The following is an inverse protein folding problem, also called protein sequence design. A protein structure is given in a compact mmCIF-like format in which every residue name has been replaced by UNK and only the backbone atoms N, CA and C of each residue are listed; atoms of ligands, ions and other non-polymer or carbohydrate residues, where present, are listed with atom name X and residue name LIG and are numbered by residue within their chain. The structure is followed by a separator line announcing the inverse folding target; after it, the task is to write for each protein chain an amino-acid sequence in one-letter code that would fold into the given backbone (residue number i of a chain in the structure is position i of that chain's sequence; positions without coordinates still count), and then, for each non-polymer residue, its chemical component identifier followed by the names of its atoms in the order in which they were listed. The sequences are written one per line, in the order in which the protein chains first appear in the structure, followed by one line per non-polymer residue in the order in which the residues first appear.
data_IF_149006492121
#
_entry.id   IF_149006492121
#
_cell.length_a   1.000
_cell.length_b   1.000
_cell.length_c   1.000
_cell.angle_alpha   90.00
_cell.angle_beta   90.00
_cell.angle_gamma   90.00
#
_symmetry.space_group_name_H-M   'P 1'
#
loop_
_entity.id
_entity.type
_entity.pdbx_description
1 polymer ?
#
# COMPACT_ATOMS: atom_id res chain seq x y z
N UNK A 1 -21.92 12.57 3.68
CA UNK A 1 -22.08 11.26 3.71
C UNK A 1 -20.90 11.06 3.97
N UNK A 2 -20.72 9.85 4.96
CA UNK A 2 -19.41 9.67 5.50
C UNK A 2 -19.14 8.45 4.98
N UNK A 3 -17.97 8.10 3.73
CA UNK A 3 -17.18 7.55 3.26
C UNK A 3 -17.40 6.51 4.59
N UNK A 4 -17.15 4.77 4.07
CA UNK A 4 -16.97 3.63 4.89
C UNK A 4 -15.89 3.43 4.78
N UNK A 5 -15.30 3.77 6.28
CA UNK A 5 -13.73 3.51 6.31
C UNK A 5 -14.22 2.05 6.22
N UNK A 6 -13.24 0.99 5.92
CA UNK A 6 -12.76 0.07 6.06
C UNK A 6 -12.09 -0.12 7.09
N UNK A 7 -12.81 -0.58 8.53
CA UNK A 7 -11.64 -0.98 9.73
C UNK A 7 -11.12 -2.11 9.56
N UNK A 8 -10.52 -2.78 8.66
CA UNK A 8 -9.32 -3.80 8.86
C UNK A 8 -8.53 -3.67 8.91
N UNK A 9 -8.14 -3.64 10.05
CA UNK A 9 -6.40 -3.35 10.23
C UNK A 9 -5.78 -4.36 9.46
N UNK A 10 -4.70 -3.86 8.97
CA UNK A 10 -3.42 -4.92 8.38
C UNK A 10 -2.62 -5.02 8.70
N UNK A 11 -2.08 -6.01 8.32
CA UNK A 11 -0.44 -6.31 9.00
C UNK A 11 1.25 -6.40 8.02
N UNK A 12 1.60 -5.74 8.36
CA UNK A 12 2.54 -5.53 7.84
C UNK A 12 3.69 -6.21 8.05
N UNK A 13 4.43 -6.88 7.58
CA UNK A 13 5.59 -7.89 8.03
C UNK A 13 6.95 -6.52 7.25
N UNK A 14 7.57 -6.65 8.21
CA UNK A 14 9.23 -6.51 8.14
C UNK A 14 10.49 -7.68 7.86
N UNK A 15 11.14 -7.70 6.45
CA UNK A 15 11.69 -8.81 6.45
C UNK A 15 12.94 -9.04 7.10
N UNK A 16 13.69 -10.40 6.99
CA UNK A 16 14.09 -12.08 5.93
C UNK A 16 13.73 -12.94 6.96
N UNK A 17 12.77 -13.87 6.89
CA UNK A 17 12.74 -15.31 7.79
C UNK A 17 13.98 -15.52 8.69
N UNK A 18 15.31 -15.73 7.71
CA UNK A 18 16.40 -16.71 8.40
C UNK A 18 17.16 -15.31 9.41
N UNK A 19 17.34 -13.56 9.09
CA UNK A 19 17.81 -13.12 9.50
C UNK A 19 16.39 -12.91 11.34
N UNK A 20 15.16 -13.28 10.92
CA UNK A 20 14.19 -13.09 11.74
C UNK A 20 14.61 -14.06 12.67
N UNK A 21 15.25 -15.45 12.63
CA UNK A 21 16.14 -15.83 14.08
C UNK A 21 16.37 -15.33 15.02
N UNK A 22 17.80 -14.42 14.52
CA UNK A 22 18.44 -13.66 14.96
C UNK A 22 18.10 -12.65 15.53
N UNK A 23 17.42 -11.98 15.01
CA UNK A 23 16.80 -10.48 15.76
C UNK A 23 15.71 -11.04 16.90
N UNK A 24 15.11 -11.84 16.57
CA UNK A 24 14.77 -12.71 17.86
C UNK A 24 14.89 -13.34 18.81
N UNK A 25 16.19 -13.78 18.97
CA UNK A 25 16.76 -14.16 20.17
C UNK A 25 17.40 -12.55 20.87
N UNK A 26 17.93 -11.75 19.74
CA UNK A 26 18.14 -10.47 20.62
C UNK A 26 17.06 -9.52 20.92
N UNK A 27 15.92 -9.38 20.49
CA UNK A 27 14.61 -8.75 20.79
C UNK A 27 13.55 -9.73 20.80
N UNK A 28 13.36 -10.53 22.12
CA UNK A 28 11.84 -11.03 21.82
C UNK A 28 10.77 -10.78 21.59
N UNK A 29 10.09 -9.35 21.77
CA UNK A 29 9.07 -8.47 21.76
C UNK A 29 9.04 -8.56 20.43
N UNK A 30 10.02 -8.47 19.65
CA UNK A 30 10.07 -8.45 18.05
C UNK A 30 9.04 -9.29 16.86
N UNK A 31 8.91 -10.15 17.51
CA UNK A 31 7.79 -11.42 17.30
C UNK A 31 6.60 -10.67 17.10
N UNK A 32 6.39 -9.82 17.46
CA UNK A 32 4.90 -8.75 17.78
C UNK A 32 4.92 -7.54 17.04
N UNK A 33 5.98 -7.05 16.17
CA UNK A 33 5.65 -5.89 15.34
C UNK A 33 5.19 -5.91 14.10
N UNK A 34 4.47 -6.19 14.14
CA UNK A 34 2.95 -6.27 12.91
C UNK A 34 2.68 -5.03 12.77
N UNK A 35 2.47 -4.07 12.24
CA UNK A 35 2.10 -2.78 11.84
C UNK A 35 0.87 -3.05 11.58
N UNK A 36 -0.17 -2.68 12.49
CA UNK A 36 -1.49 -2.90 12.22
C UNK A 36 -1.91 -1.17 11.55
N UNK A 37 -2.34 -1.43 10.40
CA UNK A 37 -2.77 0.24 9.91
C UNK A 37 -4.36 0.14 9.20
N UNK A 38 -5.05 0.70 9.35
CA UNK A 38 -6.28 1.06 8.41
C UNK A 38 -6.04 1.50 7.16
N UNK A 39 -6.97 1.21 6.16
CA UNK A 39 -6.54 1.98 4.54
C UNK A 39 -6.15 3.41 4.78
N UNK A 40 -6.43 4.14 5.85
CA UNK A 40 -6.06 5.99 5.57
C UNK A 40 -4.55 5.57 5.56
N UNK A 41 -4.45 5.13 6.82
CA UNK A 41 -3.15 5.25 7.14
C UNK A 41 -1.98 4.39 6.55
N UNK A 42 -2.55 3.03 5.88
CA UNK A 42 -2.04 2.79 4.78
C UNK A 42 -1.41 3.43 3.55
N UNK A 43 -2.24 4.70 2.95
CA UNK A 43 -2.33 5.15 2.33
C UNK A 43 -1.29 7.00 2.76
N UNK A 44 -1.34 7.22 3.86
CA UNK A 44 -0.48 7.83 4.22
C UNK A 44 0.92 7.89 4.25
N UNK A 45 0.88 6.48 4.57
CA UNK A 45 2.58 5.40 4.62
C UNK A 45 2.95 5.36 3.13
N UNK A 46 2.14 4.98 2.47
CA UNK A 46 2.60 4.56 0.91
C UNK A 46 2.97 6.19 0.25
N UNK A 47 2.07 7.11 0.63
CA UNK A 47 2.50 8.41 0.14
C UNK A 47 4.57 9.08 0.85
N UNK A 48 4.30 8.87 1.98
CA UNK A 48 5.44 9.00 3.06
C UNK A 48 6.92 8.24 2.16
N UNK A 49 6.60 6.76 1.94
CA UNK A 49 7.59 5.67 1.51
C UNK A 49 8.09 6.44 -0.42
N UNK A 50 6.85 7.01 -1.16
CA UNK A 50 7.18 7.70 -2.40
C UNK A 50 7.97 8.58 -2.45
N UNK A 51 8.06 9.50 -1.25
CA UNK A 51 8.44 10.86 -1.09
C UNK A 51 10.09 10.66 -0.64
N UNK A 52 10.43 9.43 0.04
CA UNK A 52 11.21 8.95 1.06
C UNK A 52 12.76 9.42 -0.35
N UNK A 53 13.42 9.71 0.15
CA UNK A 53 14.99 9.21 -0.22
C UNK A 53 15.25 7.87 -0.47
N UNK A 54 16.39 7.38 -1.40
CA UNK A 54 16.49 5.93 -2.11
C UNK A 54 17.04 5.31 -1.11
N UNK A 55 17.46 5.63 -0.39
CA UNK A 55 18.33 4.72 0.86
C UNK A 55 16.93 4.15 1.85
N UNK A 56 15.96 5.12 2.06
CA UNK A 56 14.87 4.71 3.35
C UNK A 56 14.07 3.84 2.54
N UNK A 57 13.68 4.25 0.86
CA UNK A 57 12.82 3.62 -0.09
C UNK A 57 13.26 1.88 -0.23
N UNK A 58 15.18 2.33 -0.59
CA UNK A 58 14.88 0.69 -0.56
C UNK A 58 15.08 -0.54 0.39
N UNK A 59 15.00 0.58 1.84
CA UNK A 59 15.00 -0.15 3.32
C UNK A 59 13.43 -0.58 3.87
N UNK A 60 12.40 0.45 2.95
CA UNK A 60 11.18 0.31 3.41
C UNK A 60 10.26 -0.71 2.04
N UNK A 61 11.55 -1.14 0.88
CA UNK A 61 10.77 -1.73 -0.33
C UNK A 61 10.00 -3.11 -0.13
N UNK A 62 9.95 -3.93 0.88
CA UNK A 62 9.07 -4.91 1.22
C UNK A 62 7.66 -4.33 1.91
N UNK A 63 8.18 -3.47 2.75
CA UNK A 63 6.78 -2.80 3.23
C UNK A 63 5.89 -2.39 2.16
N UNK A 64 6.43 -1.86 1.59
CA UNK A 64 6.32 -1.02 0.32
C UNK A 64 5.56 -2.16 -0.50
N UNK A 65 6.02 -3.06 -1.43
CA UNK A 65 5.02 -4.19 -1.78
C UNK A 65 3.96 -4.75 -1.06
N UNK A 66 4.09 -4.71 0.17
CA UNK A 66 2.67 -5.49 1.02
C UNK A 66 1.83 -4.29 1.02
N UNK A 67 2.29 -3.20 1.08
CA UNK A 67 1.56 -2.28 0.54
C UNK A 67 0.45 -2.28 -0.59
N UNK A 68 1.29 -2.07 -1.60
CA UNK A 68 1.07 -2.07 -3.18
C UNK A 68 -0.12 -3.58 -3.12
N UNK A 69 0.45 -4.84 -2.62
CA UNK A 69 -0.38 -6.02 -2.07
C UNK A 69 -1.58 -5.70 -2.09
N UNK A 70 -1.80 -5.15 -0.84
CA UNK A 70 -3.44 -4.87 0.13
C UNK A 70 -3.84 -3.85 -0.57
N UNK A 71 -3.64 -2.68 -1.48
CA UNK A 71 -4.11 -2.12 -2.10
C UNK A 71 -4.32 -2.96 -3.25
N UNK A 72 -4.21 -3.49 -4.07
CA UNK A 72 -4.87 -4.14 -4.85
C UNK A 72 -5.78 -5.00 -4.68
N UNK A 73 -5.41 -5.71 -3.56
CA UNK A 73 -6.59 -6.28 -3.14
C UNK A 73 -8.03 -6.31 -2.86
N UNK A 74 -7.94 -4.51 -2.09
CA UNK A 74 -9.22 -4.08 -1.68
C UNK A 74 -9.42 -3.77 -2.91
N UNK A 75 -8.83 -2.79 -4.14
CA UNK A 75 -9.25 -2.20 -5.41
C UNK A 75 -9.92 -3.46 -6.01
N UNK A 76 -9.77 -5.02 -6.41
CA UNK A 76 -10.28 -5.80 -7.34
C UNK A 76 -11.65 -5.91 -6.02
N UNK A 77 -11.80 -6.53 -4.91
CA UNK A 77 -13.24 -6.07 -3.98
C UNK A 77 -13.60 -4.80 -4.33
N UNK A 78 -13.65 -3.81 -4.44
CA UNK A 78 -14.00 -3.04 -5.20
C UNK A 78 -14.63 -2.63 -6.33
N UNK A 79 -14.14 -3.71 -6.91
CA UNK A 79 -14.59 -3.43 -8.40
C UNK A 79 -13.76 -2.65 -9.09
N UNK A 80 -12.73 -1.96 -8.70
CA UNK A 80 -12.33 -1.03 -9.45
C UNK A 80 -11.62 -1.02 -10.91
N UNK A 81 -11.69 -0.44 -11.67
CA UNK A 81 -11.16 -0.43 -13.00
C UNK A 81 -10.16 1.82 -12.97
N UNK A 82 -9.40 0.90 -14.07
CA UNK A 82 -8.55 1.87 -14.47
C UNK A 82 -8.76 2.02 -15.93
N UNK A 83 -8.62 3.33 -16.38
CA UNK A 83 -8.32 3.73 -17.46
C UNK A 83 -7.47 4.49 -18.08
N UNK A 84 -6.34 5.07 -18.64
CA UNK A 84 -5.36 5.71 -19.13
C UNK A 84 -6.22 6.72 -20.28
N UNK A 85 -6.93 7.83 -19.93
CA UNK A 85 -7.26 8.86 -20.51
C UNK A 85 -6.43 9.25 -21.64
N UNK A 86 -6.76 9.82 -22.97
CA UNK A 86 -5.90 10.92 -23.52
C UNK A 86 -5.38 12.24 -22.95
N UNK A 87 -4.14 12.47 -23.12
CA UNK A 87 -3.42 13.20 -21.80
C UNK A 87 -2.87 12.74 -20.62
N UNK A 88 -2.41 11.35 -20.25
CA UNK A 88 -1.96 10.64 -19.75
C UNK A 88 -2.96 10.91 -18.11
N UNK A 89 -3.94 11.18 -18.19
CA UNK A 89 -4.65 11.18 -16.76
C UNK A 89 -4.90 10.09 -16.45
N UNK A 90 -5.18 9.39 -15.19
CA UNK A 90 -5.82 7.87 -15.00
C UNK A 90 -7.15 8.06 -14.72
N UNK A 91 -8.09 7.90 -14.94
CA UNK A 91 -9.46 7.52 -14.62
C UNK A 91 -9.72 5.98 -14.05
N UNK A 92 -10.24 6.37 -12.66
CA UNK A 92 -10.43 4.93 -11.62
C UNK A 92 -12.10 5.31 -11.40
N UNK A 93 -12.69 4.11 -12.11
CA UNK A 93 -13.85 3.87 -11.18
C UNK A 93 -13.93 2.70 -10.30
N UNK A 94 -15.70 2.71 -9.28
CA UNK A 94 -15.45 1.68 -8.84
C UNK A 94 -17.12 1.33 -9.50
N UNK A 95 -17.63 0.30 -8.78
CA UNK A 95 -18.70 -0.99 -8.87
C UNK A 95 -19.90 0.04 -8.52
N UNK A 96 -19.41 0.95 -7.66
CA UNK A 96 -20.65 1.59 -7.42
C UNK A 96 -20.98 2.97 -8.31
N UNK A 97 -20.25 3.28 -9.50
CA UNK A 97 -19.25 3.95 -10.38
C UNK A 97 -19.10 5.51 -9.51
N UNK A 98 -18.68 5.16 -8.68
CA UNK A 98 -17.74 6.73 -7.89
C UNK A 98 -16.22 6.65 -9.01
N UNK A 99 -16.58 7.83 -9.47
CA UNK A 99 -15.41 8.07 -10.70
C UNK A 99 -14.21 9.44 -9.90
N UNK A 100 -12.70 9.25 -10.01
CA UNK A 100 -11.93 10.13 -9.81
C UNK A 100 -10.59 9.93 -10.81
N UNK A 101 -10.72 11.15 -11.44
CA UNK A 101 -9.63 11.43 -12.34
C UNK A 101 -8.57 12.51 -11.93
N UNK A 102 -7.09 12.07 -12.42
CA UNK A 102 -5.71 12.70 -11.34
C UNK A 102 -4.83 12.05 -12.85
N UNK A 103 -3.90 12.51 -11.79
CA UNK A 103 -2.73 12.35 -12.81
C UNK A 103 -2.38 10.98 -12.04
N UNK A 104 -1.71 10.10 -12.86
CA UNK A 104 -1.40 8.84 -12.55
C UNK A 104 -0.03 8.81 -11.35
N UNK A 105 0.06 7.79 -10.28
CA UNK A 105 0.84 7.60 -9.41
C UNK A 105 1.94 6.96 -9.91
N UNK A 106 3.35 6.82 -10.03
CA UNK A 106 4.41 6.47 -10.36
C UNK A 106 4.00 4.64 -10.44
N UNK A 107 3.61 3.94 -9.45
CA UNK A 107 3.56 2.51 -9.56
C UNK A 107 2.31 2.43 -10.19
N UNK A 108 1.24 3.21 -10.41
CA UNK A 108 0.19 2.58 -11.64
C UNK A 108 0.36 2.56 -13.17
N UNK A 109 1.44 3.51 -13.25
CA UNK A 109 2.13 3.57 -14.43
C UNK A 109 2.80 1.93 -14.80
N UNK A 110 3.84 1.38 -13.83
CA UNK A 110 4.78 0.78 -13.65
C UNK A 110 4.45 -0.83 -13.33
N UNK A 111 2.75 -0.87 -13.86
CA UNK A 111 2.47 -2.23 -13.73
C UNK A 111 1.14 -2.72 -14.09
N UNK A 112 1.38 -2.22 -15.28
CA UNK A 112 -0.17 -2.79 -16.34
C UNK A 112 0.08 -3.67 -17.05
#
# INVERSE_FOLDING_TARGET
MILGIFTTDFELMVPDPEERKYWLELYPSWDTQTLKVNAFEGGCLMGLITQAEDRARLALDDVWKQLVALKKAAEEEAGVTKEILPGGMIRIKDRDGNVVIRAPLPYEVEGN
#
